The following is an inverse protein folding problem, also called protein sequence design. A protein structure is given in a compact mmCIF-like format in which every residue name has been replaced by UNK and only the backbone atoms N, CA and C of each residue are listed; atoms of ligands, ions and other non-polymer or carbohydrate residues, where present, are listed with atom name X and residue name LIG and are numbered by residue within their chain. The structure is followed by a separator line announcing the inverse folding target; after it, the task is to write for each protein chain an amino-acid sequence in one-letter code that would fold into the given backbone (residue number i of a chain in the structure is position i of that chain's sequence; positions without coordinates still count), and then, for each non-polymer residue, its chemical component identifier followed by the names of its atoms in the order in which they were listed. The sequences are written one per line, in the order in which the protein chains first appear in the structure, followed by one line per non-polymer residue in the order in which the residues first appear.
data_IF_608831792304
#
_entry.id   IF_608831792304
#
_cell.length_a   1.000
_cell.length_b   1.000
_cell.length_c   1.000
_cell.angle_alpha   90.00
_cell.angle_beta   90.00
_cell.angle_gamma   90.00
#
_symmetry.space_group_name_H-M   'P 1'
#
loop_
_entity.id
_entity.type
_entity.pdbx_description
1 polymer ?
#
# COMPACT_ATOMS: atom_id res chain seq x y z
N UNK A 1 8.89 -10.71 13.81
CA UNK A 1 7.59 -10.29 14.01
C UNK A 1 7.15 -9.28 14.42
N UNK A 2 7.92 -8.30 13.52
CA UNK A 2 6.89 -6.37 13.90
C UNK A 2 5.79 -6.70 13.59
N UNK A 3 4.54 -6.18 14.79
CA UNK A 3 4.03 -6.03 14.56
C UNK A 3 3.47 -4.77 13.70
N UNK A 4 1.97 -5.06 12.89
CA UNK A 4 1.99 -3.81 12.09
C UNK A 4 1.46 -2.55 13.05
N UNK A 5 1.99 -1.95 13.63
CA UNK A 5 1.67 -0.84 14.46
C UNK A 5 2.90 0.10 14.72
N UNK A 6 3.95 -0.19 14.56
CA UNK A 6 5.08 0.97 14.65
C UNK A 6 4.57 1.90 13.89
N UNK A 7 4.41 3.28 13.51
CA UNK A 7 4.65 4.56 12.91
C UNK A 7 5.94 4.18 12.32
N UNK A 8 5.84 3.54 10.76
CA UNK A 8 7.10 3.64 10.32
C UNK A 8 7.41 4.72 9.96
N UNK A 9 9.01 4.69 9.75
CA UNK A 9 9.24 6.08 10.19
C UNK A 9 9.73 6.30 8.40
N UNK A 10 9.68 7.84 8.24
CA UNK A 10 9.34 8.26 6.24
C UNK A 10 10.73 7.43 5.52
N UNK A 11 11.61 7.15 5.96
CA UNK A 11 12.72 6.53 4.91
C UNK A 11 11.70 4.47 4.80
N UNK A 12 11.70 3.86 6.21
CA UNK A 12 11.24 2.45 5.89
C UNK A 12 9.92 2.40 4.88
N UNK A 13 9.09 3.93 5.00
CA UNK A 13 7.93 3.43 3.72
C UNK A 13 8.42 4.27 2.66
N UNK A 14 9.75 4.87 2.44
CA UNK A 14 9.79 5.49 1.26
C UNK A 14 10.84 3.85 0.37
N UNK A 15 10.91 3.09 1.45
CA UNK A 15 11.88 1.88 0.87
C UNK A 15 10.81 0.74 0.71
N UNK A 16 9.55 0.35 1.30
CA UNK A 16 8.60 -0.36 0.99
C UNK A 16 8.16 0.39 -0.49
N UNK A 17 7.98 1.82 -0.78
CA UNK A 17 7.51 1.85 -1.60
C UNK A 17 8.56 1.29 -3.11
N UNK A 18 9.54 1.93 -2.62
CA UNK A 18 10.70 1.79 -3.84
C UNK A 18 10.84 0.62 -4.42
N UNK A 19 10.54 -0.56 -3.01
CA UNK A 19 10.47 -1.91 -3.10
C UNK A 19 9.05 -2.09 -4.45
N UNK A 20 7.93 -1.69 -4.68
CA UNK A 20 7.15 -1.34 -5.02
C UNK A 20 6.80 -1.19 -6.63
N UNK A 21 7.16 0.14 -6.69
CA UNK A 21 7.49 1.14 -7.79
C UNK A 21 8.94 1.04 -8.26
N UNK A 22 8.13 0.34 -9.42
CA UNK A 22 8.40 -0.19 -10.84
C UNK A 22 8.97 0.95 -11.63
N UNK A 23 8.44 2.17 -11.69
CA UNK A 23 8.54 2.96 -12.77
C UNK A 23 9.15 4.28 -11.90
N UNK A 24 9.57 3.94 -10.79
CA UNK A 24 10.42 4.67 -10.24
C UNK A 24 9.67 7.00 -10.13
N UNK A 25 8.39 6.69 -9.85
CA UNK A 25 7.72 7.59 -9.76
C UNK A 25 7.17 8.51 -8.26
N UNK A 26 7.76 7.55 -7.29
CA UNK A 26 7.84 7.50 -5.80
C UNK A 26 6.03 7.30 -5.20
N UNK A 27 5.61 6.70 -5.98
CA UNK A 27 4.40 6.27 -5.67
C UNK A 27 4.16 5.21 -5.95
N UNK A 28 2.60 4.20 -5.56
CA UNK A 28 2.19 2.88 -6.11
C UNK A 28 1.33 3.13 -6.90
N UNK A 29 1.00 2.61 -8.14
CA UNK A 29 -0.01 3.12 -9.21
C UNK A 29 -0.92 1.44 -9.07
N UNK A 30 -2.24 1.43 -9.72
CA UNK A 30 -2.63 0.48 -9.31
C UNK A 30 -2.27 -0.71 -9.73
N UNK A 31 -1.78 -0.93 -11.27
CA UNK A 31 -1.05 -1.74 -11.84
C UNK A 31 0.52 -2.38 -10.66
N UNK A 32 1.00 -1.65 -10.31
CA UNK A 32 2.25 -2.04 -8.72
C UNK A 32 1.93 -1.99 -7.53
N UNK A 33 0.63 -1.76 -6.94
CA UNK A 33 -0.21 -2.62 -6.27
C UNK A 33 -0.75 -3.89 -6.69
N UNK A 34 -1.31 -3.95 -7.75
CA UNK A 34 -1.76 -5.47 -8.10
C UNK A 34 -0.15 -6.65 -7.75
N UNK A 35 0.65 -5.84 -8.88
CA UNK A 35 1.86 -7.36 -8.67
C UNK A 35 2.38 -7.12 -7.64
N UNK A 36 2.37 -6.20 -5.98
CA UNK A 36 2.64 -6.31 -4.79
C UNK A 36 1.79 -7.52 -4.49
N UNK A 37 0.79 -7.41 -4.34
CA UNK A 37 -0.64 -8.29 -3.99
C UNK A 37 -0.82 -9.44 -4.55
N UNK A 38 -0.37 -10.03 -5.50
CA UNK A 38 -0.22 -11.06 -6.23
C UNK A 38 1.40 -11.42 -5.83
N UNK A 39 2.12 -11.10 -5.50
CA UNK A 39 3.31 -11.51 -4.76
C UNK A 39 3.28 -11.82 -3.30
N UNK A 40 2.49 -10.98 -2.58
CA UNK A 40 2.24 -11.32 -1.21
C UNK A 40 0.79 -12.78 -1.12
N UNK A 41 -0.55 -12.35 -1.88
CA UNK A 41 -1.54 -13.33 -1.48
C UNK A 41 -1.96 -13.88 -3.13
N UNK A 42 -1.12 -15.15 -3.20
CA UNK A 42 -1.69 -15.67 -3.99
C UNK A 42 -3.39 -16.57 -4.52
N UNK A 43 -4.02 -15.61 -3.89
CA UNK A 43 -5.52 -16.02 -3.66
C UNK A 43 -6.32 -14.70 -3.05
N UNK A 44 -6.12 -13.76 -3.76
CA UNK A 44 -6.96 -12.44 -4.11
C UNK A 44 -7.26 -12.82 -5.69
N UNK A 45 -8.19 -13.65 -5.65
CA UNK A 45 -8.83 -13.52 -7.42
C UNK A 45 -9.50 -12.54 -7.93
N UNK A 46 -10.29 -11.77 -6.76
CA UNK A 46 -11.15 -10.70 -7.52
C UNK A 46 -10.71 -9.18 -7.79
N UNK A 47 -10.45 -8.99 -9.07
CA UNK A 47 -9.91 -7.27 -9.26
C UNK A 47 -11.12 -6.41 -8.39
N UNK A 48 -11.72 -6.74 -8.41
CA UNK A 48 -13.18 -5.84 -7.43
C UNK A 48 -12.46 -5.71 -6.01
N UNK A 49 -11.92 -7.07 -5.27
CA UNK A 49 -11.38 -7.07 -3.87
C UNK A 49 -9.98 -5.97 -3.99
N UNK A 50 -9.48 -5.88 -4.74
CA UNK A 50 -7.82 -4.99 -4.71
C UNK A 50 -8.18 -3.72 -5.56
N UNK A 51 -9.86 -3.43 -6.12
CA UNK A 51 -9.69 -2.06 -6.50
C UNK A 51 -10.35 -1.46 -5.05
N UNK A 52 -11.30 -2.21 -3.98
CA UNK A 52 -11.48 -2.00 -2.81
C UNK A 52 -10.43 -1.59 -1.97
N UNK A 53 -9.83 -2.34 -1.72
CA UNK A 53 -8.40 -2.20 -1.03
C UNK A 53 -7.27 -1.22 -1.53
N UNK A 54 -7.01 -0.99 -3.23
CA UNK A 54 -6.29 0.05 -3.48
C UNK A 54 -7.74 1.88 -3.11
N UNK A 55 -8.88 1.80 -2.90
CA UNK A 55 -9.30 2.84 -2.69
C UNK A 55 -9.36 3.16 -1.09
N UNK A 56 -9.28 1.96 0.01
CA UNK A 56 -9.23 2.44 1.16
C UNK A 56 -7.75 2.77 1.17
N UNK A 57 -6.59 2.65 0.66
CA UNK A 57 -5.44 3.20 0.58
C UNK A 57 -5.15 4.55 0.15
N UNK A 58 -5.92 5.04 -1.24
CA UNK A 58 -5.50 5.91 -1.94
C UNK A 58 -7.00 6.77 -1.43
N UNK A 59 -6.53 7.84 -0.38
CA UNK A 59 -7.66 8.46 0.30
C UNK A 59 -7.80 9.72 -0.53
N UNK A 60 -6.88 10.64 -1.64
CA UNK A 60 -7.33 11.38 -2.50
C UNK A 60 -7.88 10.86 -3.77
N UNK A 61 -8.38 9.68 -4.00
CA UNK A 61 -8.52 9.15 -5.36
C UNK A 61 -7.89 9.39 -6.78
N UNK A 62 -6.69 9.85 -6.25
CA UNK A 62 -6.02 10.12 -7.63
C UNK A 62 -5.74 9.19 -8.06
N UNK A 63 -5.51 7.55 -7.50
CA UNK A 63 -5.47 6.48 -8.84
C UNK A 63 -3.74 5.88 -8.33
N UNK A 64 -3.12 6.94 -7.72
CA UNK A 64 -1.84 6.43 -6.83
C UNK A 64 -1.86 6.42 -5.43
N UNK A 65 -0.99 5.51 -4.65
CA UNK A 65 -0.96 5.43 -3.14
C UNK A 65 0.73 6.29 -2.96
N UNK A 66 0.66 7.32 -2.56
CA UNK A 66 1.91 8.38 -1.96
C UNK A 66 2.04 7.65 -0.89
N UNK A 67 3.25 7.72 -0.28
CA UNK A 67 4.00 7.63 1.01
C UNK A 67 3.31 8.21 2.38
N UNK A 68 2.70 8.98 2.01
CA UNK A 68 1.88 9.61 3.32
C UNK A 68 0.34 9.20 3.71
N UNK A 69 0.02 8.47 2.70
CA UNK A 69 -1.26 7.76 2.51
C UNK A 69 -1.19 6.30 2.86
N UNK A 70 0.05 6.13 2.39
CA UNK A 70 0.26 4.04 2.87
C UNK A 70 0.39 4.32 4.27
N UNK A 71 1.38 5.68 4.67
CA UNK A 71 1.31 5.54 5.99
C UNK A 71 -0.10 5.69 7.40
N UNK A 72 -0.43 6.82 6.30
CA UNK A 72 -2.29 6.85 6.80
C UNK A 72 -2.58 5.48 7.19
N UNK A 73 -2.76 4.89 6.29
CA UNK A 73 -3.49 3.57 6.19
C UNK A 73 -2.79 2.27 7.08
N UNK A 74 -1.18 2.45 7.33
CA UNK A 74 -0.66 1.23 7.91
C UNK A 74 -1.04 1.48 9.59
N UNK A 75 -1.09 3.34 9.77
CA UNK A 75 -1.32 3.79 10.96
C UNK A 75 -2.48 2.95 11.68
N UNK A 76 -3.89 3.57 10.76
CA UNK A 76 -4.86 2.93 10.94
C UNK A 76 -5.43 1.59 11.18
N UNK A 77 -4.60 0.62 9.95
CA UNK A 77 -5.01 -0.74 9.86
C UNK A 77 -4.90 -1.55 11.72
N UNK A 78 -3.28 -0.71 11.80
CA UNK A 78 -2.45 -1.04 13.38
C UNK A 78 -3.90 -0.47 15.31
N UNK A 79 -4.47 0.49 14.61
CA UNK A 79 -5.09 0.80 15.77
C UNK A 79 -6.32 0.09 15.76
N UNK A 80 -6.87 -0.68 14.60
CA UNK A 80 -8.16 -1.52 14.80
C UNK A 80 -8.13 -2.71 15.69
N UNK A 81 -7.80 -2.68 16.67
CA UNK A 81 -8.24 -3.52 18.11
C UNK A 81 -8.69 -3.14 18.84
#
# INVERSE_FOLDING_TARGET
MGSLGQNPTEAELQDMINEADADGNDTIDFPEFLNLMWRIKKNTDSKEELKEAFRVFDKDQNGFISAGELRHVMTNLGEAH
#
